data_IF_240489342052
#
_entry.id   IF_240489342052
#
_cell.length_a   1.000
_cell.length_b   1.000
_cell.length_c   1.000
_cell.angle_alpha   90.00
_cell.angle_beta   90.00
_cell.angle_gamma   90.00
#
_symmetry.space_group_name_H-M   'P 1'
#
loop_
_entity.id
_entity.type
_entity.pdbx_description
1 polymer ?
#
# COMPACT_ATOMS: atom_id res chain seq x y z
N UNK A 1 5.99 8.44 -15.10
CA UNK A 1 5.98 7.46 -14.32
C UNK A 1 6.54 7.48 -13.21
N UNK A 2 7.95 8.84 -13.49
CA UNK A 2 8.82 8.88 -12.62
C UNK A 2 7.81 10.12 -11.13
N UNK A 3 6.86 10.28 -11.56
CA UNK A 3 6.23 11.19 -10.77
C UNK A 3 5.40 10.66 -9.41
N UNK A 4 5.04 9.26 -9.43
CA UNK A 4 4.17 8.57 -8.63
C UNK A 4 5.54 7.54 -8.06
N UNK A 5 5.96 7.58 -7.93
CA UNK A 5 7.72 6.93 -7.39
C UNK A 5 8.16 7.85 -6.34
N UNK A 6 8.48 8.95 -6.90
CA UNK A 6 8.80 10.74 -6.28
C UNK A 6 7.81 10.96 -5.53
N UNK A 7 6.49 10.92 -5.46
CA UNK A 7 5.79 11.26 -4.43
C UNK A 7 5.97 9.80 -2.93
N UNK A 8 5.95 8.97 -3.45
CA UNK A 8 5.73 7.64 -2.22
C UNK A 8 7.07 7.99 -1.78
N UNK A 9 8.33 8.29 -2.64
CA UNK A 9 9.55 8.32 -1.83
C UNK A 9 9.72 9.84 -1.19
N UNK A 10 8.85 10.43 -1.34
CA UNK A 10 9.02 11.84 -0.82
C UNK A 10 8.26 11.72 0.59
N UNK A 11 7.48 11.03 0.26
CA UNK A 11 6.47 11.08 1.39
C UNK A 11 7.16 10.28 2.40
N UNK A 12 7.90 9.31 1.89
CA UNK A 12 8.80 8.62 3.29
C UNK A 12 10.08 9.29 3.55
N UNK A 13 10.60 10.26 2.87
CA UNK A 13 11.48 11.18 3.16
C UNK A 13 11.42 11.89 4.35
N UNK A 14 9.77 12.40 3.79
CA UNK A 14 8.93 13.67 4.81
C UNK A 14 9.23 12.92 6.21
N UNK A 15 8.70 11.74 6.48
CA UNK A 15 8.11 10.82 7.71
C UNK A 15 9.52 10.81 8.38
N UNK A 16 10.83 10.04 7.37
CA UNK A 16 11.74 10.06 8.41
C UNK A 16 12.19 10.70 8.91
N UNK A 17 12.31 12.22 7.99
CA UNK A 17 12.17 13.43 8.71
C UNK A 17 11.86 13.87 9.84
N UNK A 18 10.39 13.46 10.05
CA UNK A 18 9.82 13.77 11.16
C UNK A 18 9.96 12.86 12.48
N UNK A 19 10.50 11.78 11.73
CA UNK A 19 10.54 10.44 13.02
C UNK A 19 12.17 10.75 13.86
N UNK A 20 12.55 11.69 13.46
CA UNK A 20 13.78 12.29 13.76
C UNK A 20 13.71 13.00 15.19
N UNK A 21 12.66 13.63 15.48
CA UNK A 21 12.18 14.23 16.55
C UNK A 21 11.86 12.92 17.55
N UNK A 22 11.05 12.21 17.46
CA UNK A 22 10.77 11.13 17.93
C UNK A 22 11.87 10.13 18.54
N UNK A 23 13.49 10.22 17.77
CA UNK A 23 14.61 9.82 18.22
C UNK A 23 15.20 10.62 19.76
N UNK A 24 14.93 12.09 19.04
CA UNK A 24 15.65 12.97 19.94
C UNK A 24 14.57 12.85 21.68
N UNK A 25 13.67 12.91 20.90
CA UNK A 25 12.82 12.63 22.44
C UNK A 25 12.94 11.40 23.00
N UNK A 26 14.02 10.28 22.77
CA UNK A 26 14.33 8.93 23.18
C UNK A 26 12.78 7.56 22.86
N UNK A 27 12.07 8.52 22.23
CA UNK A 27 11.03 7.30 22.19
C UNK A 27 11.01 6.27 21.06
N UNK A 28 12.17 6.54 20.25
CA UNK A 28 12.48 5.59 19.24
C UNK A 28 14.02 4.94 18.99
N UNK A 29 14.77 4.38 18.85
CA UNK A 29 15.88 4.41 18.65
C UNK A 29 16.34 4.72 17.25
N UNK A 30 17.73 5.44 16.53
CA UNK A 30 18.04 5.49 15.64
C UNK A 30 18.00 4.61 14.21
N UNK A 31 18.49 3.09 15.10
CA UNK A 31 18.61 2.05 14.25
C UNK A 31 16.76 1.54 14.15
N UNK A 32 16.16 1.46 15.05
CA UNK A 32 14.69 1.57 14.90
C UNK A 32 13.84 2.00 13.77
N UNK A 33 14.33 3.29 13.92
CA UNK A 33 13.94 4.78 12.35
C UNK A 33 14.41 4.05 11.61
N UNK A 34 15.93 3.84 10.93
CA UNK A 34 16.27 3.12 9.86
C UNK A 34 15.87 2.03 9.49
N UNK A 35 15.86 1.00 10.38
CA UNK A 35 15.27 -0.35 9.90
C UNK A 35 13.71 -0.24 9.41
N UNK A 36 12.74 0.08 10.22
CA UNK A 36 11.59 0.97 9.66
C UNK A 36 11.31 1.32 8.22
N UNK A 37 12.37 2.84 8.07
CA UNK A 37 12.55 3.25 6.69
C UNK A 37 12.78 2.61 5.60
N UNK A 38 14.20 1.32 6.07
CA UNK A 38 13.91 0.61 4.82
C UNK A 38 13.40 -0.43 4.48
N UNK A 39 12.84 -0.89 5.46
CA UNK A 39 11.54 -1.78 5.22
C UNK A 39 10.11 -1.38 4.51
N UNK A 40 9.62 -0.03 4.73
CA UNK A 40 9.37 0.69 3.96
C UNK A 40 9.22 1.11 2.50
N UNK A 41 11.04 1.58 2.32
CA UNK A 41 11.27 1.07 0.76
C UNK A 41 11.16 0.13 0.38
N UNK A 42 11.85 -0.86 0.84
CA UNK A 42 11.98 -1.74 0.23
C UNK A 42 10.46 -2.16 -0.50
N UNK A 43 9.90 -2.55 0.59
CA UNK A 43 8.14 -3.43 0.48
C UNK A 43 7.78 -2.37 -0.72
N UNK A 44 7.67 -0.91 -0.52
CA UNK A 44 7.08 -0.34 -1.59
C UNK A 44 7.69 -0.10 -2.94
N UNK A 45 9.15 -0.34 -3.21
CA UNK A 45 9.81 -0.58 -4.48
C UNK A 45 9.61 -2.17 -4.58
N UNK A 46 9.45 -2.98 -4.42
CA UNK A 46 8.94 -4.35 -4.52
C UNK A 46 7.57 -4.46 -5.07
N UNK A 47 6.52 -3.99 -4.27
CA UNK A 47 5.45 -3.76 -4.78
C UNK A 47 5.31 -3.06 -6.03
N UNK A 48 5.47 -2.07 -6.65
CA UNK A 48 5.80 -1.13 -7.65
C UNK A 48 6.46 -2.16 -8.86
N UNK A 49 7.21 -2.55 -8.26
CA UNK A 49 8.12 -3.73 -9.31
C UNK A 49 7.66 -4.75 -9.70
N UNK A 50 7.02 -5.49 -9.10
CA UNK A 50 6.18 -6.49 -9.29
C UNK A 50 5.10 -6.03 -10.13
N UNK A 51 4.57 -5.07 -9.86
CA UNK A 51 3.25 -4.23 -10.93
C UNK A 51 3.61 -3.88 -12.00
N UNK A 52 5.05 -3.38 -12.15
CA UNK A 52 5.51 -3.10 -13.40
C UNK A 52 5.77 -3.76 -14.50
N UNK A 53 6.43 -5.20 -13.54
CA UNK A 53 7.08 -6.25 -14.15
C UNK A 53 5.45 -7.15 -14.92
N UNK A 54 4.50 -6.91 -14.16
CA UNK A 54 3.02 -7.73 -15.04
C UNK A 54 2.78 -6.75 -15.67
N UNK A 55 2.28 -5.22 -15.54
CA UNK A 55 1.84 -4.54 -16.80
C UNK A 55 2.82 -4.20 -18.03
N UNK A 56 4.10 -4.67 -18.20
CA UNK A 56 5.51 -4.58 -19.15
C UNK A 56 5.26 -6.02 -19.65
N UNK A 57 4.94 -7.39 -18.72
CA UNK A 57 4.26 -8.68 -19.76
C UNK A 57 3.43 -8.75 -20.43
N UNK A 58 2.45 -8.23 -19.56
CA UNK A 58 0.67 -7.76 -20.45
C UNK A 58 0.55 -7.57 -21.44
N UNK A 59 1.62 -6.27 -21.89
CA UNK A 59 1.55 -5.26 -23.30
C UNK A 59 0.33 -4.58 -23.27
N UNK A 60 -0.52 -4.75 -21.89
CA UNK A 60 -1.97 -3.64 -21.73
C UNK A 60 -2.10 -2.34 -21.51
N UNK A 61 -2.23 -1.25 -22.53
CA UNK A 61 -2.26 -0.40 -22.55
C UNK A 61 -2.76 0.74 -21.10
N UNK A 62 -3.42 0.22 -20.67
CA UNK A 62 -4.38 0.66 -19.84
C UNK A 62 -3.86 -0.16 -18.43
N UNK A 63 -3.40 0.46 -17.42
CA UNK A 63 -3.25 -0.41 -16.42
C UNK A 63 -4.52 -1.07 -15.43
N UNK A 64 -5.05 0.20 -15.98
CA UNK A 64 -6.68 -0.48 -15.46
C UNK A 64 -7.52 -1.21 -15.29
N UNK A 65 -6.96 -1.75 -16.83
CA UNK A 65 -8.10 -3.40 -17.12
C UNK A 65 -7.23 -4.33 -16.62
N UNK A 66 -6.01 -4.61 -16.23
CA UNK A 66 -5.59 -5.41 -15.01
C UNK A 66 -6.21 -6.07 -13.70
N UNK A 67 -6.38 -4.80 -13.40
CA UNK A 67 -7.20 -4.51 -12.00
C UNK A 67 -8.70 -4.42 -12.34
N UNK A 68 -8.98 -5.09 -13.23
CA UNK A 68 -10.67 -4.85 -13.14
C UNK A 68 -11.39 -6.66 -12.27
N UNK A 69 -12.49 -6.81 -11.72
CA UNK A 69 -12.85 -7.92 -11.08
C UNK A 69 -14.14 -8.19 -11.54
N UNK A 70 -14.37 -9.90 -11.82
CA UNK A 70 -13.38 -10.30 -11.75
C UNK A 70 -12.38 -10.31 -12.94
N UNK A 71 -11.03 -11.00 -12.53
CA UNK A 71 -9.85 -11.02 -13.19
C UNK A 71 -10.46 -12.21 -14.35
N UNK A 72 -10.26 -11.53 -15.75
CA UNK A 72 -10.43 -12.41 -17.25
C UNK A 72 -9.32 -12.96 -17.74
N UNK A 73 -8.42 -12.58 -17.71
CA UNK A 73 -6.53 -12.61 -17.33
C UNK A 73 -5.67 -13.21 -17.04
N UNK A 74 -4.84 -13.83 -17.33
CA UNK A 74 -3.41 -14.81 -16.25
C UNK A 74 -2.75 -13.63 -15.79
N UNK A 75 -3.00 -12.23 -16.78
CA UNK A 75 -2.37 -10.98 -15.93
C UNK A 75 -2.91 -10.30 -15.06
N UNK A 76 -4.28 -10.11 -15.36
CA UNK A 76 -5.23 -9.92 -14.58
C UNK A 76 -5.45 -10.59 -13.03
N UNK A 77 -5.39 -11.91 -13.05
CA UNK A 77 -5.08 -12.77 -11.82
C UNK A 77 -4.17 -12.43 -11.35
N UNK A 78 -2.50 -12.35 -11.76
CA UNK A 78 -1.34 -11.80 -10.89
C UNK A 78 -1.36 -10.48 -10.32
N UNK A 79 -1.78 -9.58 -10.98
CA UNK A 79 -2.56 -8.14 -10.35
C UNK A 79 -3.04 -8.37 -8.83
N UNK A 80 -4.28 -9.10 -8.70
CA UNK A 80 -4.89 -9.56 -7.84
C UNK A 80 -4.10 -9.77 -7.00
N UNK A 81 -3.58 -10.94 -7.32
CA UNK A 81 -2.67 -12.12 -6.47
C UNK A 81 -1.24 -11.03 -6.16
N UNK A 82 -0.68 -10.59 -6.55
CA UNK A 82 0.15 -9.16 -5.57
C UNK A 82 -0.27 -8.45 -5.03
N UNK A 83 -1.73 -7.75 -5.27
CA UNK A 83 -2.49 -7.06 -4.44
C UNK A 83 -2.57 -7.83 -3.31
N UNK A 84 -3.55 -8.23 -3.28
CA UNK A 84 -4.16 -9.43 -1.71
C UNK A 84 -3.07 -10.22 -1.50
N UNK A 85 -2.07 -10.41 -1.76
CA UNK A 85 -1.02 -11.24 -1.19
C UNK A 85 -0.01 -10.13 -0.65
N UNK A 86 0.31 -9.29 -0.69
CA UNK A 86 0.76 -7.73 0.16
C UNK A 86 0.23 -7.55 0.81
N UNK A 87 -1.66 -7.43 1.02
CA UNK A 87 -2.09 -6.85 1.94
C UNK A 87 -2.36 -8.05 3.26
N UNK A 88 -2.60 -8.65 2.84
CA UNK A 88 -2.09 -10.08 3.58
C UNK A 88 -1.13 -10.39 4.32
N UNK A 89 -0.02 -9.85 3.40
CA UNK A 89 1.50 -10.26 4.26
C UNK A 89 1.60 -9.23 5.36
N UNK A 90 0.86 -7.87 4.88
CA UNK A 90 1.18 -6.40 5.66
C UNK A 90 0.18 -6.85 6.87
N UNK A 91 -0.52 -7.70 6.93
CA UNK A 91 -1.54 -7.77 8.16
C UNK A 91 -0.81 -8.79 8.75
N UNK A 92 -0.24 -9.77 8.49
CA UNK A 92 0.43 -10.81 9.00
C UNK A 92 1.56 -10.45 9.74
N UNK A 93 2.27 -9.39 9.27
CA UNK A 93 3.33 -8.66 9.64
C UNK A 93 3.52 -7.62 10.75
N UNK A 94 1.69 -7.65 10.82
CA UNK A 94 1.22 -6.15 11.45
C UNK A 94 1.10 -7.24 13.37
N UNK A 95 0.70 -7.98 12.71
CA UNK A 95 -0.02 -8.97 14.31
C UNK A 95 1.30 -9.29 15.38
N UNK A 96 2.50 -9.41 15.33
CA UNK A 96 3.13 -9.34 16.18
C UNK A 96 3.45 -8.33 17.04
N UNK A 97 3.67 -8.38 18.43
CA UNK A 97 3.49 -7.02 18.95
C UNK A 97 4.46 -6.03 18.91
N UNK A 98 5.84 -6.71 18.97
CA UNK A 98 6.81 -5.48 18.45
C UNK A 98 6.23 -4.78 17.22
N UNK A 99 6.07 -5.35 15.91
CA UNK A 99 5.73 -4.43 15.37
C UNK A 99 4.59 -3.49 15.40
N UNK A 100 3.57 -3.94 15.70
CA UNK A 100 2.40 -2.80 16.05
C UNK A 100 3.31 -1.58 17.13
N UNK A 101 3.74 -1.98 18.47
CA UNK A 101 4.56 -1.15 19.17
C UNK A 101 5.14 0.01 18.48
N UNK A 102 6.02 -0.45 17.50
CA UNK A 102 7.38 0.22 16.88
C UNK A 102 6.27 1.12 15.93
N UNK A 103 5.28 0.70 15.26
CA UNK A 103 4.04 1.43 14.32
C UNK A 103 3.66 2.51 15.25
N UNK A 104 3.17 2.24 16.45
CA UNK A 104 2.79 3.47 17.47
C UNK A 104 3.19 4.24 18.19
N UNK A 105 4.97 3.86 18.01
CA UNK A 105 5.68 4.70 18.04
C UNK A 105 6.46 5.69 16.96
N UNK A 106 6.21 5.59 15.78
CA UNK A 106 6.56 5.53 14.92
C UNK A 106 6.68 6.55 13.76
N UNK A 107 4.33 5.95 13.80
CA UNK A 107 3.29 5.91 12.68
C UNK A 107 2.71 7.34 13.17
N UNK A 108 2.88 7.99 14.18
CA UNK A 108 2.20 9.81 14.14
C UNK A 108 3.40 10.36 13.21
N UNK A 109 4.54 9.86 13.14
CA UNK A 109 5.90 10.84 12.03
C UNK A 109 5.20 11.00 10.77
N UNK A 110 4.33 9.81 10.67
CA UNK A 110 4.36 9.47 8.85
C UNK A 110 2.93 10.05 8.79
N UNK A 111 1.52 9.80 9.63
CA UNK A 111 0.41 10.65 9.61
C UNK A 111 0.16 11.79 9.96
N UNK A 112 -0.49 12.67 9.51
CA UNK A 112 -0.90 13.99 9.59
C UNK A 112 -1.26 14.19 11.06
N UNK A 113 -0.53 14.81 11.56
CA UNK A 113 -0.82 15.52 13.00
C UNK A 113 -1.98 15.53 13.40
N UNK A 114 -3.13 16.20 12.25
CA UNK A 114 -4.28 17.11 12.88
C UNK A 114 -5.21 15.67 12.69
N UNK A 115 -4.91 14.33 12.17
CA UNK A 115 -5.62 13.13 12.85
C UNK A 115 -5.49 12.46 13.67
N UNK A 116 -4.88 12.75 14.60
CA UNK A 116 -3.70 11.28 15.82
C UNK A 116 -3.54 12.99 16.99
N UNK A 117 -3.67 13.93 16.65
CA UNK A 117 -3.42 14.83 18.04
C UNK A 117 -4.86 14.54 19.25
N UNK A 118 -4.76 13.68 19.94
CA UNK A 118 -5.41 13.45 21.11
C UNK A 118 -5.37 12.29 21.34
N UNK A 119 -5.33 11.54 20.62
CA UNK A 119 -5.66 9.94 20.93
C UNK A 119 -4.25 8.89 21.25
N UNK A 120 -4.14 8.75 22.42
CA UNK A 120 -3.54 7.70 23.10
C UNK A 120 -3.56 6.20 22.46
N UNK A 121 -3.89 6.16 20.38
CA UNK A 121 -3.85 4.12 20.86
C UNK A 121 -3.51 3.24 21.54
N UNK A 122 -4.28 2.40 21.88
CA UNK A 122 -3.30 0.96 23.07
C UNK A 122 -2.85 0.53 21.23
N UNK A 123 -1.76 -0.52 21.28
CA UNK A 123 -1.07 -1.42 20.50
C UNK A 123 -2.47 -2.57 19.62
N UNK A 124 -3.52 -3.00 20.69
CA UNK A 124 -4.71 -3.32 19.77
C UNK A 124 -5.43 -2.59 18.69
N UNK A 125 -5.47 -1.33 19.58
CA UNK A 125 -6.63 -0.34 18.72
C UNK A 125 -6.04 -0.60 17.26
N UNK A 126 -4.13 -0.08 17.23
CA UNK A 126 -3.30 0.13 16.10
C UNK A 126 -3.67 -0.75 15.14
N UNK A 127 -3.23 -2.29 15.68
CA UNK A 127 -3.90 -3.19 14.85
C UNK A 127 -5.38 -3.66 14.26
N UNK A 128 -6.14 -3.23 14.76
CA UNK A 128 -7.74 -3.40 14.52
C UNK A 128 -7.69 -2.36 13.75
N UNK A 129 -7.24 -0.76 13.57
CA UNK A 129 -7.60 0.35 12.83
C UNK A 129 -7.06 0.08 11.38
N UNK A 130 -5.77 -0.34 11.72
CA UNK A 130 -4.89 -0.90 10.21
C UNK A 130 -5.60 -1.87 9.68
N UNK A 131 -5.83 -2.83 10.32
CA UNK A 131 -6.91 -3.80 10.08
C UNK A 131 -8.08 -3.57 8.92
N UNK A 132 -8.54 -2.70 9.46
CA UNK A 132 -9.88 -2.22 9.04
C UNK A 132 -9.69 -1.02 7.80
N UNK A 133 -8.52 -0.49 7.40
CA UNK A 133 -7.96 0.33 6.73
C UNK A 133 -7.75 -0.50 5.34
N UNK A 134 -6.38 -1.40 5.73
CA UNK A 134 -6.12 -2.10 5.02
C UNK A 134 -7.60 -3.17 4.07
N UNK A 135 -7.95 -3.89 4.86
CA UNK A 135 -9.45 -3.98 4.65
C UNK A 135 -10.56 -3.48 3.57
N UNK A 136 -10.73 -2.08 4.24
CA UNK A 136 -11.56 -1.42 3.29
C UNK A 136 -10.86 -0.75 2.03
N UNK A 137 -9.52 -0.34 2.21
CA UNK A 137 -8.74 -0.39 0.83
C UNK A 137 -8.67 -1.70 0.20
N UNK A 138 -8.90 -2.69 0.04
CA UNK A 138 -9.33 -3.72 -0.88
C UNK A 138 -10.87 -3.86 -1.13
N UNK A 139 -11.27 -3.38 -0.27
CA UNK A 139 -13.11 -3.57 -0.41
C UNK A 139 -13.28 -2.66 -1.26
N UNK A 140 -12.97 -1.53 -0.97
CA UNK A 140 -13.04 -0.37 -2.01
C UNK A 140 -12.38 -0.43 -3.44
N UNK A 141 -11.66 -1.11 -3.49
CA UNK A 141 -10.69 -1.59 -4.62
C UNK A 141 -11.81 -2.42 -5.63
N UNK A 142 -12.75 -3.40 -4.87
CA UNK A 142 -12.76 -4.71 -5.42
C UNK A 142 -14.28 -3.98 -5.76
N UNK A 143 -14.86 -3.00 -4.75
CA UNK A 143 -16.06 -2.05 -5.26
C UNK A 143 -16.48 -1.13 -6.31
N UNK A 144 -15.04 -0.68 -6.40
CA UNK A 144 -14.98 0.47 -7.49
C UNK A 144 -14.88 -0.19 -8.74
N UNK A 145 -14.18 -1.40 -9.02
CA UNK A 145 -14.12 -2.37 -10.16
C UNK A 145 -15.64 -3.45 -10.28
N UNK A 146 -16.31 -3.14 -9.33
CA UNK A 146 -17.32 -3.81 -9.79
C UNK A 146 -18.45 -2.70 -10.41
N UNK A 147 -18.64 -1.49 -9.87
CA UNK A 147 -19.56 -0.62 -10.38
C UNK A 147 -19.09 -0.15 -11.30
N UNK A 148 -17.72 -0.02 -11.74
CA UNK A 148 -17.35 0.50 -13.53
C UNK A 148 -17.29 -0.70 -14.39
N UNK A 149 -17.62 -2.11 -14.25
CA UNK A 149 -17.91 -2.55 -15.14
C UNK A 149 -19.64 -2.54 -15.59
N UNK A 150 -20.63 -1.90 -15.03
CA UNK A 150 -21.38 -1.59 -15.06
C UNK A 150 -21.71 -0.55 -16.28
N UNK A 151 -20.53 0.49 -16.36
CA UNK A 151 -20.83 1.90 -17.48
C UNK A 151 -19.31 1.60 -18.30
N UNK A 152 -18.89 0.28 -18.69
CA UNK A 152 -17.69 0.15 -19.45
C UNK A 152 -17.54 -0.98 -20.53
N UNK A 153 -18.16 -1.37 -21.74
CA UNK A 153 -18.21 -2.39 -22.48
C UNK A 153 -17.14 -1.68 -23.48
N UNK A 154 -16.59 -0.66 -23.63
CA UNK A 154 -15.87 0.00 -24.70
C UNK A 154 -14.38 0.15 -24.17
N UNK A 155 -13.84 0.41 -23.10
CA UNK A 155 -12.25 0.76 -22.70
C UNK A 155 -11.24 -0.54 -22.55
N UNK A 156 -12.05 -1.66 -22.74
CA UNK A 156 -11.11 -2.46 -22.59
C UNK A 156 -11.55 -3.79 -24.32
N UNK A 157 -12.75 -3.60 -24.44
CA UNK A 157 -12.93 -4.88 -25.21
C UNK A 157 -12.64 -4.82 -26.89
N UNK A 158 -11.72 -3.46 -27.08
CA UNK A 158 -11.32 -3.51 -28.38
C UNK A 158 -10.05 -3.83 -28.87
N UNK A 159 -9.36 -4.37 -27.51
CA UNK A 159 -7.75 -5.61 -28.04
C UNK A 159 -7.83 -7.00 -28.05
N UNK A 160 -9.40 -7.19 -27.79
CA UNK A 160 -9.67 -9.06 -28.09
C UNK A 160 -9.71 -9.18 -29.63
N UNK A 161 -10.08 -8.09 -30.20
CA UNK A 161 -10.57 -8.57 -31.31
C UNK A 161 -9.01 -8.98 -32.46
N UNK A 162 -7.82 -8.75 -32.06
CA UNK A 162 -6.27 -8.45 -33.24
C UNK A 162 -5.28 -9.34 -32.47
N UNK A 163 -5.75 -10.46 -31.76
CA UNK A 163 -4.74 -11.63 -31.57
C UNK A 163 -5.27 -12.83 -32.15
#
# INVERSE_FOLDING_TARGET
MAGRSRLLLLNIAIGHARAGAFVKSGRITQEERQNFTCAAVTWSLGYCFAQEIILLASHVRNPLCLLTFPPHTGYGVATWVVAVGTVALLLRLLWPDSAADLLMRVGPAYVNRALLSGLRLTQKQVQIILTVILTVILLLALLANVIGSNETPSFCGVLSAAA
#
